data_IF_984564474580
#
_entry.id   IF_984564474580
#
_cell.length_a   1.000
_cell.length_b   1.000
_cell.length_c   1.000
_cell.angle_alpha   90.00
_cell.angle_beta   90.00
_cell.angle_gamma   90.00
#
_symmetry.space_group_name_H-M   'P 1'
#
loop_
_entity.id
_entity.type
_entity.pdbx_description
1 polymer ?
#
# COMPACT_ATOMS: atom_id res chain seq x y z
N UNK A 1 -14.06 -19.85 -14.17
CA UNK A 1 -13.87 -18.43 -13.63
C UNK A 1 -13.75 -17.98 -12.44
N UNK A 2 -12.80 -17.01 -12.57
CA UNK A 2 -11.83 -16.68 -11.05
C UNK A 2 -12.09 -15.03 -10.82
N UNK A 3 -11.82 -14.71 -9.84
CA UNK A 3 -12.21 -13.63 -9.28
C UNK A 3 -10.48 -13.03 -8.95
N UNK A 4 -10.34 -11.70 -9.59
CA UNK A 4 -9.01 -11.47 -9.44
C UNK A 4 -9.10 -9.81 -8.85
N UNK A 5 -8.26 -9.68 -7.30
CA UNK A 5 -8.00 -8.45 -7.03
C UNK A 5 -6.55 -7.48 -7.13
N UNK A 6 -7.05 -6.59 -7.28
CA UNK A 6 -5.29 -5.50 -6.88
C UNK A 6 -5.28 -4.73 -5.83
N UNK A 7 -4.25 -5.09 -4.67
CA UNK A 7 -4.00 -4.73 -4.16
C UNK A 7 -3.20 -3.59 -4.60
N UNK A 8 -3.27 -2.37 -3.60
CA UNK A 8 -2.30 -0.77 -3.83
C UNK A 8 -0.82 -1.70 -3.49
N UNK A 9 0.51 -0.84 -3.57
CA UNK A 9 1.72 -1.21 -3.33
C UNK A 9 1.68 -0.27 -1.86
N UNK A 10 2.20 -0.91 -1.01
CA UNK A 10 2.37 -0.23 0.10
C UNK A 10 3.50 0.87 0.16
N UNK A 11 3.38 2.07 0.66
CA UNK A 11 3.93 2.65 1.29
C UNK A 11 5.35 2.27 1.97
N UNK A 12 5.96 3.37 1.72
CA UNK A 12 7.55 3.25 2.45
C UNK A 12 8.05 4.29 3.88
N UNK A 13 8.81 3.75 4.29
CA UNK A 13 9.17 4.84 5.66
C UNK A 13 10.23 6.37 5.02
N UNK A 14 10.56 7.86 5.86
CA UNK A 14 10.69 8.18 5.27
C UNK A 14 12.72 7.96 5.29
N UNK A 15 13.02 7.14 5.91
CA UNK A 15 14.65 6.94 5.89
C UNK A 15 14.78 5.89 4.66
N UNK A 16 13.68 5.25 4.22
CA UNK A 16 13.64 4.50 2.53
C UNK A 16 13.61 5.26 2.21
N UNK A 17 12.79 6.39 1.47
CA UNK A 17 12.61 7.27 0.43
C UNK A 17 14.12 8.05 0.52
N UNK A 18 14.80 8.28 1.74
CA UNK A 18 16.30 9.00 1.65
C UNK A 18 17.08 8.00 1.37
N UNK A 19 17.19 7.07 1.49
CA UNK A 19 18.03 5.93 1.39
C UNK A 19 18.13 5.70 -0.28
N UNK A 20 16.75 5.33 -0.61
CA UNK A 20 16.41 4.56 -2.17
C UNK A 20 15.55 5.77 -2.83
N UNK A 21 15.92 6.89 -3.34
CA UNK A 21 15.02 7.51 -3.83
C UNK A 21 14.30 7.35 -4.65
N UNK A 22 14.49 6.04 -5.70
CA UNK A 22 13.44 5.01 -6.66
C UNK A 22 12.63 4.78 -6.29
N UNK A 23 12.52 4.17 -4.98
CA UNK A 23 11.71 3.45 -3.78
C UNK A 23 10.84 4.77 -2.84
N UNK A 24 10.53 5.50 -3.44
CA UNK A 24 10.01 6.92 -2.93
C UNK A 24 8.10 6.46 -2.24
N UNK A 25 7.98 6.87 -1.74
CA UNK A 25 6.18 7.31 -1.83
C UNK A 25 5.10 7.90 -2.76
N UNK A 26 5.91 9.01 -3.52
CA UNK A 26 5.96 9.67 -4.78
C UNK A 26 5.59 8.58 -5.63
N UNK A 27 6.62 7.92 -6.21
CA UNK A 27 6.93 6.66 -7.09
C UNK A 27 5.38 5.68 -7.16
N UNK A 28 5.72 5.11 -5.34
CA UNK A 28 4.37 4.54 -5.45
C UNK A 28 2.93 4.62 -5.62
N UNK A 29 2.91 6.19 -4.96
CA UNK A 29 1.30 6.93 -5.39
C UNK A 29 0.81 7.04 -6.64
N UNK A 30 2.27 7.43 -7.68
CA UNK A 30 1.95 7.57 -9.17
C UNK A 30 1.60 5.88 -9.70
N UNK A 31 1.94 4.99 -9.22
CA UNK A 31 1.92 3.47 -10.12
C UNK A 31 0.64 3.23 -9.31
N UNK A 32 0.08 3.42 -8.10
CA UNK A 32 -1.03 3.31 -7.39
C UNK A 32 -2.03 3.82 -7.92
N UNK A 33 -2.30 4.84 -8.46
CA UNK A 33 -2.77 5.80 -9.54
C UNK A 33 -3.58 4.70 -10.63
N UNK A 34 -2.26 4.83 -11.77
CA UNK A 34 -2.12 3.99 -12.80
C UNK A 34 -2.77 2.32 -12.40
N UNK A 35 -2.43 1.63 -11.66
CA UNK A 35 -3.27 0.79 -11.36
C UNK A 35 -4.98 0.69 -10.95
N UNK A 36 -5.08 1.89 -10.29
CA UNK A 36 -6.60 1.93 -9.94
C UNK A 36 -7.36 2.67 -11.23
N UNK A 37 -6.67 3.39 -12.16
CA UNK A 37 -6.92 3.22 -13.56
C UNK A 37 -7.69 2.27 -13.96
N UNK A 38 -6.31 1.49 -14.57
CA UNK A 38 -6.46 -0.41 -15.36
C UNK A 38 -7.52 -1.06 -14.60
N UNK A 39 -8.03 -1.01 -12.95
CA UNK A 39 -8.94 -1.73 -12.76
C UNK A 39 -9.87 -0.95 -12.82
N UNK A 40 -10.52 0.42 -13.12
CA UNK A 40 -11.52 0.90 -13.30
C UNK A 40 -11.80 0.45 -15.48
N UNK A 41 -11.05 0.85 -15.69
CA UNK A 41 -11.39 0.06 -17.21
C UNK A 41 -11.67 -1.17 -17.01
N UNK A 42 -10.58 -2.27 -16.56
CA UNK A 42 -11.06 -3.89 -16.81
C UNK A 42 -12.20 -4.34 -15.74
N UNK A 43 -13.15 -3.30 -14.88
CA UNK A 43 -13.95 -3.86 -13.98
C UNK A 43 -13.57 -4.96 -12.98
N UNK A 44 -11.84 -4.29 -12.38
CA UNK A 44 -11.24 -5.37 -11.72
C UNK A 44 -11.63 -4.46 -10.20
N UNK A 45 -11.90 -5.51 -9.21
CA UNK A 45 -11.83 -4.30 -7.57
C UNK A 45 -10.08 -3.83 -7.44
N UNK A 46 -10.32 -3.04 -7.10
CA UNK A 46 -8.97 -2.03 -6.71
C UNK A 46 -8.96 -2.09 -5.19
N UNK A 47 -7.83 -2.33 -4.42
CA UNK A 47 -8.44 -2.81 -2.98
C UNK A 47 -7.27 -1.20 -2.18
N UNK A 48 -7.80 -0.44 -1.91
CA UNK A 48 -6.74 0.79 -0.92
C UNK A 48 -6.25 0.27 0.31
N UNK A 49 -5.06 -0.77 0.08
CA UNK A 49 -4.05 -0.76 1.57
C UNK A 49 -2.78 -0.19 1.64
N UNK A 50 -2.61 0.73 0.92
CA UNK A 50 -1.99 2.20 0.74
C UNK A 50 -2.19 3.03 2.40
N UNK A 51 -3.55 3.39 1.89
CA UNK A 51 -3.91 4.95 2.94
C UNK A 51 -4.22 3.78 4.47
N UNK A 52 -4.50 2.73 4.39
CA UNK A 52 -4.41 2.04 5.59
C UNK A 52 -3.19 2.11 6.38
N UNK A 53 -1.86 2.21 5.42
CA UNK A 53 -0.34 1.98 6.40
C UNK A 53 -0.13 3.06 6.41
N UNK A 54 -0.85 4.17 6.01
CA UNK A 54 -0.10 5.83 5.89
C UNK A 54 0.46 6.45 7.44
N UNK A 55 1.31 7.42 7.89
CA UNK A 55 1.40 8.45 8.66
C UNK A 55 0.35 9.11 8.22
N UNK A 56 0.54 10.68 9.13
CA UNK A 56 -0.19 12.04 8.64
C UNK A 56 0.55 13.15 7.19
N UNK A 57 1.57 12.24 6.92
CA UNK A 57 2.68 12.32 6.46
C UNK A 57 2.84 11.67 5.16
N UNK A 58 1.84 10.86 4.87
CA UNK A 58 1.76 10.12 3.63
C UNK A 58 2.67 8.69 3.62
N UNK A 59 3.55 8.93 5.18
CA UNK A 59 4.87 7.87 5.00
C UNK A 59 4.13 6.44 5.58
N UNK A 60 4.88 4.95 5.21
CA UNK A 60 4.45 4.03 5.68
C UNK A 60 4.87 4.30 7.36
N UNK A 61 3.36 4.46 8.61
CA UNK A 61 4.10 4.67 9.82
C UNK A 61 4.70 3.09 10.65
N UNK A 62 6.04 4.17 11.04
CA UNK A 62 7.31 3.60 11.65
C UNK A 62 6.68 2.04 12.79
N UNK A 63 5.37 3.19 13.19
CA UNK A 63 4.91 1.90 14.20
C UNK A 63 4.53 0.83 13.81
N UNK A 64 4.22 0.24 12.51
CA UNK A 64 3.76 -0.49 11.57
C UNK A 64 5.07 -1.66 10.70
N UNK A 65 6.54 -1.14 11.08
CA UNK A 65 7.27 -1.60 10.24
C UNK A 65 8.74 -1.69 11.49
N UNK A 66 9.56 -2.36 10.82
CA UNK A 66 11.33 -2.23 11.64
C UNK A 66 12.10 -1.99 10.99
N UNK A 67 12.13 -1.65 9.33
CA UNK A 67 13.38 -1.70 8.37
C UNK A 67 12.48 -0.38 7.55
N UNK A 68 11.24 -0.27 7.73
CA UNK A 68 10.43 1.12 7.18
C UNK A 68 10.03 0.36 5.24
N UNK A 69 10.21 -0.71 5.09
CA UNK A 69 9.74 -1.28 4.02
C UNK A 69 8.20 -2.22 4.45
N UNK A 70 8.59 -3.43 5.33
CA UNK A 70 8.01 -4.84 5.50
C UNK A 70 7.28 -4.56 7.00
N UNK A 71 6.07 -4.79 6.45
CA UNK A 71 4.74 -4.86 8.26
C UNK A 71 5.62 -5.87 9.44
N UNK A 72 5.64 -5.30 10.36
CA UNK A 72 5.58 -6.13 11.49
C UNK A 72 4.04 -6.57 12.03
N UNK A 73 4.30 -7.21 13.03
CA UNK A 73 3.32 -8.04 13.54
C UNK A 73 1.68 -7.37 13.17
N UNK A 74 1.47 -6.09 13.75
CA UNK A 74 0.64 -4.85 14.07
C UNK A 74 0.45 -4.75 12.69
N UNK A 75 1.06 -4.24 12.01
CA UNK A 75 0.76 -4.19 10.28
C UNK A 75 0.18 -5.20 9.09
N UNK A 76 0.61 -6.07 9.43
CA UNK A 76 -0.44 -7.54 9.16
C UNK A 76 -1.54 -7.76 10.06
N UNK A 77 -1.87 -7.74 10.72
CA UNK A 77 -3.41 -7.76 11.65
C UNK A 77 -4.17 -6.46 10.51
N UNK A 78 -3.63 -5.06 10.77
CA UNK A 78 -4.35 -4.02 10.24
C UNK A 78 -4.84 -4.61 8.28
N UNK A 79 -3.78 -4.86 8.08
CA UNK A 79 -3.74 -5.41 6.55
C UNK A 79 -5.16 -6.74 6.54
N UNK A 80 -4.99 -7.47 7.59
CA UNK A 80 -6.03 -8.65 7.02
C UNK A 80 -7.13 -8.21 7.48
N UNK A 81 -7.30 -7.19 8.07
CA UNK A 81 -8.80 -7.10 8.99
C UNK A 81 -8.87 -6.00 8.00
N UNK A 82 -8.94 -5.52 7.40
CA UNK A 82 -9.26 -4.54 6.03
C UNK A 82 -9.65 -5.63 5.41
N UNK A 83 -9.01 -6.81 4.92
CA UNK A 83 -8.75 -7.34 3.73
C UNK A 83 -10.65 -8.33 4.04
N UNK A 84 -10.59 -8.99 5.23
CA UNK A 84 -11.93 -9.78 5.55
C UNK A 84 -12.87 -9.02 5.21
N UNK A 85 -12.89 -7.53 4.83
CA UNK A 85 -14.07 -6.63 4.98
C UNK A 85 -14.40 -6.01 3.30
N UNK A 86 -13.16 -6.03 2.23
CA UNK A 86 -13.61 -6.27 1.27
C UNK A 86 -14.30 -6.96 0.71
N UNK A 87 -15.27 -7.10 -0.57
CA UNK A 87 -16.10 -7.61 -1.39
C UNK A 87 -15.97 -7.84 -2.40
#
# INVERSE_FOLDING_TARGET
>A
DTKIYIQSIFPVSANIENERPLLSNQNIDEFNHALRGMCDEHGICFVDVCSLLKDEHGRLDESLSSDGIHLKFQGYGLWLDYLKNVK
#
